data_IF_151014642475
#
_entry.id   IF_151014642475
#
_cell.length_a   1.000
_cell.length_b   1.000
_cell.length_c   1.000
_cell.angle_alpha   90.00
_cell.angle_beta   90.00
_cell.angle_gamma   90.00
#
_symmetry.space_group_name_H-M   'P 1'
#
loop_
_entity.id
_entity.type
_entity.pdbx_description
1 polymer ?
#
# COMPACT_ATOMS: atom_id res chain seq x y z
N UNK A 1 -0.89 -0.09 -9.29
CA UNK A 1 -0.92 -1.08 -10.00
C UNK A 1 -1.36 -1.31 -11.22
N UNK A 2 -2.77 -0.66 -11.98
CA UNK A 2 -3.13 -1.13 -13.13
C UNK A 2 -2.63 -0.34 -14.02
N UNK A 3 -2.28 0.62 -13.57
CA UNK A 3 -1.57 1.39 -14.89
C UNK A 3 -0.15 1.31 -15.14
N UNK A 4 0.43 0.41 -14.11
CA UNK A 4 2.12 -0.16 -14.24
C UNK A 4 2.27 -1.31 -15.48
N UNK A 5 1.44 -1.93 -15.65
CA UNK A 5 1.74 -3.09 -16.58
C UNK A 5 1.29 -2.32 -18.19
N UNK A 6 0.36 -1.29 -18.12
CA UNK A 6 -0.05 -0.67 -19.71
C UNK A 6 1.47 0.49 -20.28
N UNK A 7 1.82 1.22 -18.80
CA UNK A 7 3.19 2.06 -19.39
C UNK A 7 4.34 1.21 -19.62
N UNK A 8 4.32 -0.21 -18.97
CA UNK A 8 5.20 -1.44 -19.51
C UNK A 8 5.24 -1.64 -21.20
N UNK A 9 3.66 -1.81 -20.99
CA UNK A 9 3.28 -2.66 -22.44
C UNK A 9 3.38 -1.26 -23.57
N UNK A 10 3.14 0.01 -23.12
CA UNK A 10 3.27 1.28 -24.21
C UNK A 10 4.80 1.54 -24.62
N UNK A 11 6.05 0.73 -23.23
CA UNK A 11 7.33 0.96 -23.28
C UNK A 11 8.09 -0.13 -24.00
N UNK A 12 7.37 -1.30 -24.77
CA UNK A 12 7.24 -2.86 -25.51
C UNK A 12 7.56 -3.50 -24.72
N UNK A 13 7.57 -3.49 -23.49
CA UNK A 13 7.27 -4.78 -22.86
C UNK A 13 6.21 -5.32 -22.95
N UNK A 14 5.83 -6.72 -23.42
CA UNK A 14 4.80 -7.54 -23.78
C UNK A 14 3.86 -8.40 -22.49
N UNK A 15 4.85 -8.61 -21.44
CA UNK A 15 4.40 -9.29 -20.40
C UNK A 15 4.83 -8.99 -18.92
N UNK A 16 4.15 -7.96 -18.74
CA UNK A 16 4.84 -7.31 -17.77
C UNK A 16 5.00 -8.19 -16.27
N UNK A 17 4.05 -9.05 -16.10
CA UNK A 17 4.66 -10.31 -14.78
C UNK A 17 5.74 -11.09 -14.99
N UNK A 18 6.51 -11.27 -16.13
CA UNK A 18 7.20 -12.34 -16.76
C UNK A 18 8.82 -11.22 -16.83
N UNK A 19 8.36 -10.07 -17.46
CA UNK A 19 9.76 -9.06 -18.04
C UNK A 19 9.94 -8.27 -16.83
N UNK A 20 9.41 -8.33 -16.07
CA UNK A 20 9.01 -6.48 -14.66
C UNK A 20 9.18 -6.88 -13.48
N UNK A 21 8.15 -7.51 -13.21
CA UNK A 21 7.63 -7.84 -11.72
C UNK A 21 6.51 -9.18 -11.56
N UNK A 22 7.01 -10.11 -11.03
CA UNK A 22 5.62 -11.34 -11.14
C UNK A 22 5.06 -10.65 -9.19
N UNK A 23 3.99 -10.94 -9.32
CA UNK A 23 3.20 -10.92 -8.40
C UNK A 23 3.71 -11.09 -6.78
N UNK A 24 4.31 -12.56 -6.55
CA UNK A 24 5.56 -12.93 -5.86
C UNK A 24 6.85 -11.83 -5.28
N UNK A 25 7.18 -11.11 -6.58
CA UNK A 25 8.20 -10.32 -6.13
C UNK A 25 7.34 -9.21 -5.50
N UNK A 26 6.67 -8.95 -6.22
CA UNK A 26 5.61 -7.71 -5.35
C UNK A 26 5.40 -7.96 -4.26
N UNK A 27 4.65 -8.86 -3.42
CA UNK A 27 4.19 -9.05 -2.54
C UNK A 27 5.76 -9.16 -1.72
N UNK A 28 7.17 -9.76 -2.01
CA UNK A 28 8.27 -9.99 -1.01
C UNK A 28 8.23 -8.10 -1.51
N UNK A 29 8.46 -7.36 -2.27
CA UNK A 29 8.98 -6.00 -2.06
C UNK A 29 7.76 -4.85 -1.30
N UNK A 30 6.55 -5.32 -1.28
CA UNK A 30 5.98 -4.93 0.19
C UNK A 30 5.88 -5.10 1.14
N UNK A 31 6.24 -6.65 1.33
CA UNK A 31 6.60 -7.09 2.78
C UNK A 31 7.97 -6.84 3.63
N UNK A 32 8.70 -6.81 2.59
CA UNK A 32 10.59 -7.11 3.60
C UNK A 32 11.37 -6.09 2.56
N UNK A 33 10.77 -4.98 1.84
CA UNK A 33 11.76 -3.71 1.55
C UNK A 33 11.47 -2.17 1.77
N UNK A 34 10.36 -2.27 1.51
CA UNK A 34 9.42 -0.65 1.30
C UNK A 34 8.78 -0.82 2.28
N UNK A 35 9.14 -0.47 3.49
CA UNK A 35 8.26 0.25 4.24
C UNK A 35 7.24 1.50 4.20
N UNK A 36 6.25 1.37 5.51
CA UNK A 36 5.20 2.57 5.49
C UNK A 36 6.11 4.09 6.15
N UNK A 37 6.67 4.86 5.40
CA UNK A 37 7.49 5.89 5.96
C UNK A 37 6.35 7.49 6.34
N UNK A 38 4.99 7.39 5.83
CA UNK A 38 4.05 8.35 5.82
C UNK A 38 2.76 7.95 6.19
N UNK A 39 2.34 8.59 7.44
CA UNK A 39 1.44 8.88 8.67
C UNK A 39 0.08 9.30 8.10
N UNK A 40 -0.47 9.12 6.76
CA UNK A 40 -1.22 9.58 5.95
C UNK A 40 -2.93 9.08 5.82
N UNK A 41 -4.00 10.01 5.68
CA UNK A 41 -5.12 9.40 5.44
C UNK A 41 -5.12 8.70 4.69
N UNK A 42 -6.09 7.74 4.64
CA UNK A 42 -7.35 7.18 5.39
C UNK A 42 -7.17 6.49 6.77
N UNK A 43 -5.75 5.88 6.49
CA UNK A 43 -5.34 5.22 7.84
C UNK A 43 -4.43 5.66 8.46
N UNK A 44 -3.86 7.16 8.46
CA UNK A 44 -3.07 7.87 9.15
C UNK A 44 -3.39 8.84 9.96
N UNK A 45 -2.71 9.83 10.57
CA UNK A 45 -3.54 10.99 11.23
C UNK A 45 -3.41 12.35 10.51
N UNK A 46 -2.31 11.97 9.17
CA UNK A 46 -2.29 13.56 8.68
C UNK A 46 -3.12 13.46 7.82
N UNK A 47 -3.45 14.54 6.62
CA UNK A 47 -4.23 15.27 5.36
C UNK A 47 -2.69 15.32 4.41
N UNK A 48 -3.14 15.29 3.37
CA UNK A 48 -2.30 15.77 2.29
C UNK A 48 -1.71 17.09 2.33
N UNK A 49 -2.31 18.01 2.83
CA UNK A 49 -1.71 19.63 3.55
C UNK A 49 -0.75 19.45 4.18
N UNK A 50 -1.33 18.03 5.25
CA UNK A 50 -0.10 18.58 6.33
C UNK A 50 1.33 17.78 6.05
N UNK A 51 1.29 16.44 5.13
CA UNK A 51 2.29 16.11 4.11
C UNK A 51 3.42 17.86 3.35
N UNK A 52 2.41 18.40 2.84
CA UNK A 52 3.00 19.34 1.91
C UNK A 52 3.63 20.48 2.77
N UNK A 53 3.15 20.88 4.21
CA UNK A 53 3.48 21.24 4.86
C UNK A 53 5.02 21.61 5.54
N UNK A 54 5.05 19.78 5.38
CA UNK A 54 6.74 19.04 5.70
C UNK A 54 7.49 19.41 4.80
N UNK A 55 7.29 20.08 3.38
CA UNK A 55 8.09 19.42 2.14
C UNK A 55 7.57 18.52 1.18
N UNK A 56 6.68 18.57 1.00
CA UNK A 56 5.63 17.09 0.39
C UNK A 56 6.05 16.50 0.06
N UNK A 57 6.07 15.48 -1.19
CA UNK A 57 6.44 14.29 -2.11
C UNK A 57 7.97 14.38 -2.05
N UNK A 58 8.63 15.14 -2.42
CA UNK A 58 9.97 15.49 -2.79
C UNK A 58 10.66 15.09 -1.27
N UNK A 59 10.01 15.36 -0.05
CA UNK A 59 11.13 14.18 1.21
C UNK A 59 11.05 13.35 1.03
N UNK A 60 9.74 12.37 0.87
CA UNK A 60 9.32 11.18 0.63
C UNK A 60 10.69 10.51 -0.45
N UNK A 61 10.75 11.58 -1.45
CA UNK A 61 11.23 10.87 -2.68
C UNK A 61 13.16 10.96 -2.52
N UNK A 62 13.23 12.18 -1.83
CA UNK A 62 14.75 12.42 -1.01
C UNK A 62 15.44 10.98 -0.40
N UNK A 63 14.17 10.61 0.86
CA UNK A 63 14.31 9.55 1.96
C UNK A 63 14.45 7.98 1.53
N UNK A 64 13.87 7.91 -0.24
CA UNK A 64 13.60 6.92 -0.39
C UNK A 64 14.44 6.17 -1.61
N UNK A 65 15.89 7.74 -2.34
CA UNK A 65 16.75 7.39 -2.86
C UNK A 65 18.01 7.60 -1.91
N UNK A 66 18.09 8.20 -0.50
CA UNK A 66 19.10 8.06 0.44
C UNK A 66 19.25 6.87 0.36
N UNK A 67 17.76 6.03 1.29
CA UNK A 67 17.71 4.48 1.64
C UNK A 67 17.90 3.57 0.29
N UNK A 68 18.48 3.84 -1.07
CA UNK A 68 18.58 3.21 -2.34
C UNK A 68 17.42 2.29 -2.76
N UNK A 69 16.00 2.51 -1.87
CA UNK A 69 14.97 1.85 -2.40
C UNK A 69 14.53 2.72 -3.45
N UNK A 70 14.68 3.90 -4.72
CA UNK A 70 14.32 4.64 -5.70
C UNK A 70 15.81 4.30 -7.01
N UNK A 71 15.59 4.44 -7.84
CA UNK A 71 16.85 4.30 -8.92
C UNK A 71 16.93 5.80 -9.48
N UNK A 72 17.36 6.26 -8.82
CA UNK A 72 18.12 7.69 -8.68
C UNK A 72 18.34 8.13 -10.41
N UNK A 73 19.05 7.93 -11.52
CA UNK A 73 19.58 8.02 -12.62
C UNK A 73 17.85 7.87 -13.80
N UNK A 74 16.92 7.47 -12.93
CA UNK A 74 15.73 7.87 -13.92
C UNK A 74 15.44 8.44 -14.53
N UNK A 75 15.18 9.16 -15.75
CA UNK A 75 15.04 10.56 -16.25
C UNK A 75 13.14 11.06 -15.67
N UNK A 76 12.87 12.17 -15.53
CA UNK A 76 11.79 12.79 -15.02
C UNK A 76 11.61 13.96 -16.21
N UNK A 77 10.12 14.00 -16.44
CA UNK A 77 9.42 14.81 -17.65
C UNK A 77 9.97 16.07 -17.55
N UNK A 78 11.20 16.80 -17.02
CA UNK A 78 11.74 18.01 -16.91
C UNK A 78 13.03 17.66 -17.30
N UNK A 79 13.33 16.26 -18.06
CA UNK A 79 14.98 15.87 -18.82
C UNK A 79 16.22 16.13 -17.51
N UNK A 80 15.58 16.19 -16.63
CA UNK A 80 16.89 15.58 -15.46
C UNK A 80 16.82 14.48 -14.84
N UNK A 81 17.66 13.76 -14.31
CA UNK A 81 17.19 12.57 -13.46
C UNK A 81 16.86 13.16 -12.38
N UNK A 82 15.96 12.01 -11.34
CA UNK A 82 15.62 12.04 -10.08
C UNK A 82 16.40 12.34 -9.44
N UNK A 83 17.83 11.55 -9.19
CA UNK A 83 18.81 12.14 -8.00
C UNK A 83 19.49 13.68 -8.46
N UNK A 84 19.07 14.27 -10.14
CA UNK A 84 19.60 15.47 -10.09
C UNK A 84 18.18 16.74 -9.67
N UNK A 85 17.10 15.97 -9.90
CA UNK A 85 16.11 16.83 -9.12
C UNK A 85 16.16 17.14 -8.16
N UNK A 86 16.24 16.06 -7.51
CA UNK A 86 15.97 16.27 -5.62
C UNK A 86 17.24 16.89 -5.15
N UNK A 87 18.24 17.04 -5.76
CA UNK A 87 19.39 17.97 -5.39
C UNK A 87 18.88 19.11 -5.36
N UNK A 88 18.42 19.66 -6.75
CA UNK A 88 18.12 20.96 -7.41
C UNK A 88 17.05 21.11 -6.14
N UNK A 89 16.20 21.08 -5.94
CA UNK A 89 15.29 21.23 -5.19
C UNK A 89 15.47 21.31 -3.31
N UNK A 90 15.93 20.61 -3.16
CA UNK A 90 16.76 20.54 -1.53
C UNK A 90 15.56 20.55 -0.93
N UNK A 91 14.59 19.31 -1.14
CA UNK A 91 13.89 18.95 0.54
C UNK A 91 14.61 18.84 1.70
N UNK A 92 13.96 19.30 2.56
CA UNK A 92 14.24 18.48 3.63
C UNK A 92 14.07 17.49 4.64
N UNK A 93 14.65 17.25 5.54
CA UNK A 93 14.95 15.48 6.58
C UNK A 93 13.10 15.77 6.76
N UNK A 94 12.68 14.12 6.82
CA UNK A 94 11.79 13.83 7.54
C UNK A 94 11.99 14.40 9.02
N UNK A 95 10.40 14.47 9.43
CA UNK A 95 10.39 15.62 10.41
C UNK A 95 9.79 13.98 11.27
N UNK A 96 10.02 13.24 11.18
CA UNK A 96 9.41 11.90 12.34
C UNK A 96 8.31 12.28 12.91
N UNK A 97 7.50 13.05 12.26
CA UNK A 97 5.83 12.95 13.07
C UNK A 97 4.67 12.58 11.79
N UNK A 98 5.05 13.25 10.68
CA UNK A 98 4.03 13.45 9.16
C UNK A 98 4.86 12.18 8.17
N UNK A 99 6.44 12.29 8.16
CA UNK A 99 7.35 11.69 7.26
C UNK A 99 8.40 11.27 8.20
N UNK A 100 8.39 9.94 8.02
CA UNK A 100 9.60 9.37 9.31
C UNK A 100 10.50 8.53 8.16
N UNK A 101 11.96 9.03 8.59
CA UNK A 101 12.85 8.35 8.28
C UNK A 101 12.68 6.88 7.91
N UNK A 102 13.44 6.51 6.83
CA UNK A 102 13.24 4.71 6.27
C UNK A 102 13.87 3.72 7.14
N UNK A 103 15.30 4.24 8.37
CA UNK A 103 15.72 2.97 9.20
C UNK A 103 14.66 3.31 10.40
N UNK A 104 13.62 4.10 11.09
CA UNK A 104 12.75 4.48 11.92
C UNK A 104 11.39 4.43 11.21
N UNK A 105 10.79 3.71 10.29
CA UNK A 105 9.79 3.86 9.55
C UNK A 105 8.22 4.32 10.68
N UNK A 106 7.39 4.92 10.26
CA UNK A 106 5.45 4.36 10.50
C UNK A 106 5.54 2.78 10.67
N UNK A 107 5.27 2.32 9.98
CA UNK A 107 5.51 0.72 10.06
C UNK A 107 6.58 -0.01 9.03
N UNK A 108 6.79 -1.18 9.91
CA UNK A 108 7.80 -1.81 8.97
C UNK A 108 7.94 -2.68 7.64
N UNK A 109 6.50 -2.81 7.48
CA UNK A 109 5.26 -3.53 6.00
C UNK A 109 4.94 -2.47 5.56
N UNK A 110 5.22 -3.10 3.78
CA UNK A 110 4.09 -2.26 3.16
C UNK A 110 2.63 -2.58 3.37
N UNK A 111 1.57 -1.98 2.80
CA UNK A 111 0.41 -2.14 3.23
C UNK A 111 -0.74 -2.91 1.92
N UNK A 112 0.79 -3.29 1.11
CA UNK A 112 -0.66 -3.86 -0.22
C UNK A 112 -0.01 -5.63 -0.71
N UNK A 113 -1.03 -6.18 -1.04
CA UNK A 113 -0.91 -7.78 -1.04
C UNK A 113 -1.22 -8.01 -2.23
N UNK A 114 -0.81 -8.69 -3.43
CA UNK A 114 -1.61 -9.73 -4.11
C UNK A 114 -2.24 -10.95 -4.10
N UNK A 115 -3.42 -11.63 -3.96
CA UNK A 115 -3.84 -12.11 -3.59
C UNK A 115 -3.93 -13.44 -4.25
N UNK A 116 -2.92 -14.49 -4.09
CA UNK A 116 -3.65 -15.99 -5.27
C UNK A 116 -3.94 -17.07 -4.09
N UNK A 117 -4.55 -18.03 -5.32
CA UNK A 117 -4.72 -19.52 -4.53
C UNK A 117 -6.37 -19.87 -5.54
N UNK A 118 -6.43 -20.95 -4.88
CA UNK A 118 -7.70 -21.57 -5.25
C UNK A 118 -9.13 -20.40 -5.50
N UNK A 119 -9.14 -19.47 -4.08
CA UNK A 119 -10.27 -18.54 -4.07
C UNK A 119 -9.53 -17.46 -5.14
N UNK A 120 -8.64 -16.54 -5.46
CA UNK A 120 -8.33 -16.13 -6.27
C UNK A 120 -7.25 -16.42 -7.61
N UNK A 121 -7.79 -17.03 -7.89
CA UNK A 121 -7.25 -17.62 -9.14
C UNK A 121 -6.10 -16.43 -9.89
N UNK A 122 -4.62 -16.73 -10.26
CA UNK A 122 -4.07 -15.92 -11.49
C UNK A 122 -3.63 -14.44 -11.00
N UNK A 123 -3.51 -14.40 -9.15
CA UNK A 123 -3.30 -13.24 -8.41
C UNK A 123 -4.35 -11.93 -8.84
N UNK A 124 -5.63 -12.72 -9.00
CA UNK A 124 -6.68 -11.28 -9.79
C UNK A 124 -7.48 -10.53 -8.82
N UNK A 125 -6.58 -10.53 -7.01
CA UNK A 125 -7.08 -9.52 -5.94
C UNK A 125 -6.12 -8.77 -5.63
N UNK A 126 -6.09 -7.53 -5.15
CA UNK A 126 -5.40 -7.12 -4.28
C UNK A 126 -5.75 -6.29 -3.47
N UNK A 127 -5.20 -7.00 -1.83
CA UNK A 127 -5.58 -6.59 -0.28
C UNK A 127 -5.00 -4.91 -0.35
N UNK A 128 -5.75 -3.99 0.14
CA UNK A 128 -4.98 -3.28 1.46
C UNK A 128 -5.20 -2.81 2.39
N UNK A 129 -3.92 -3.28 2.99
CA UNK A 129 -4.08 -4.00 4.80
C UNK A 129 -3.88 -2.54 5.65
N UNK A 130 -3.39 -1.58 4.71
CA UNK A 130 -3.40 -0.42 5.31
C UNK A 130 -5.22 0.03 6.13
N UNK A 131 -5.61 0.23 7.53
CA UNK A 131 -6.64 0.38 7.63
C UNK A 131 -7.20 -0.85 8.35
N UNK A 132 -6.59 -1.79 8.80
CA UNK A 132 -7.57 -2.80 9.35
C UNK A 132 -6.79 -2.62 11.00
N UNK A 133 -6.81 -1.60 11.70
CA UNK A 133 -6.40 -1.14 12.80
C UNK A 133 -7.80 -1.67 13.63
N UNK A 134 -8.75 -2.51 13.60
CA UNK A 134 -10.11 -2.24 14.41
C UNK A 134 -10.31 -3.37 15.08
N UNK A 135 -9.13 -3.81 16.05
CA UNK A 135 -9.17 -4.09 17.07
C UNK A 135 -8.85 -5.92 16.83
N UNK A 136 -8.34 -6.26 15.51
CA UNK A 136 -7.70 -7.77 15.49
C UNK A 136 -5.96 -7.90 15.88
N UNK A 137 -6.33 -8.40 17.16
CA UNK A 137 -4.29 -8.75 17.41
C UNK A 137 -3.69 -9.34 16.16
N UNK A 138 -2.30 -8.71 16.06
CA UNK A 138 -1.56 -9.12 14.84
C UNK A 138 -2.01 -8.64 13.44
N UNK A 139 -3.13 -8.56 13.24
CA UNK A 139 -4.19 -8.16 12.34
C UNK A 139 -4.57 -10.02 12.01
N UNK A 140 -4.85 -10.87 13.04
CA UNK A 140 -5.44 -12.10 12.70
C UNK A 140 -6.86 -12.20 13.19
N UNK A 141 -7.56 -12.24 12.49
CA UNK A 141 -8.86 -13.28 12.88
C UNK A 141 -9.19 -14.27 13.06
N UNK A 142 -9.55 -15.16 13.99
CA UNK A 142 -10.05 -16.71 14.11
C UNK A 142 -11.36 -16.88 14.16
N UNK A 143 -12.43 -17.04 14.23
CA UNK A 143 -13.72 -17.60 14.30
C UNK A 143 -14.63 -18.24 13.00
N UNK A 144 -15.63 -18.40 13.65
CA UNK A 144 -16.81 -19.52 13.22
C UNK A 144 -17.19 -18.71 11.94
N UNK A 145 -16.87 -19.49 10.99
CA UNK A 145 -17.80 -18.97 9.21
C UNK A 145 -18.82 -19.39 9.24
N UNK A 146 -20.26 -18.33 9.10
CA UNK A 146 -21.43 -18.02 8.59
C UNK A 146 -21.33 -18.36 7.11
N UNK A 147 -22.20 -19.08 6.54
CA UNK A 147 -22.38 -19.32 4.95
C UNK A 147 -23.59 -18.94 4.70
N UNK A 148 -23.75 -17.82 3.52
CA UNK A 148 -24.96 -17.59 3.23
C UNK A 148 -24.78 -17.51 1.75
N UNK A 149 -26.08 -18.29 1.14
CA UNK A 149 -26.42 -18.24 -0.69
C UNK A 149 -26.62 -16.99 -1.11
N UNK A 150 -26.10 -16.29 -1.29
CA UNK A 150 -25.99 -14.53 -2.13
C UNK A 150 -25.93 -13.97 -1.04
N UNK A 151 -26.11 -12.37 -1.53
CA UNK A 151 -26.04 -10.96 -0.86
C UNK A 151 -27.58 -10.76 -0.03
N UNK A 152 -28.41 -11.15 -0.36
CA UNK A 152 -29.59 -11.00 -0.11
C UNK A 152 -29.72 -11.77 1.43
N UNK A 153 -29.59 -12.91 1.38
CA UNK A 153 -29.52 -13.95 2.19
C UNK A 153 -28.60 -13.14 3.63
N UNK A 154 -27.32 -12.68 3.38
CA UNK A 154 -27.12 -11.88 4.47
C UNK A 154 -27.41 -10.96 4.87
N UNK A 155 -27.88 -10.01 3.62
CA UNK A 155 -28.55 -8.71 4.56
C UNK A 155 -29.72 -8.79 4.99
N UNK A 156 -30.86 -9.56 4.70
CA UNK A 156 -31.68 -10.02 5.60
C UNK A 156 -31.79 -10.56 6.86
N UNK A 157 -30.87 -11.46 7.02
CA UNK A 157 -30.03 -12.00 8.49
C UNK A 157 -29.61 -10.51 9.58
N UNK A 158 -28.47 -9.53 8.47
CA UNK A 158 -27.79 -8.53 9.26
C UNK A 158 -29.26 -7.88 9.86
N UNK A 159 -30.70 -7.25 8.67
CA UNK A 159 -31.11 -6.79 9.05
C UNK A 159 -32.72 -7.10 9.78
N UNK A 160 -32.84 -8.20 9.89
CA UNK A 160 -34.40 -9.01 10.67
C UNK A 160 -33.61 -9.44 12.07
N UNK A 161 -32.41 -10.21 11.84
CA UNK A 161 -31.89 -9.90 13.08
C UNK A 161 -31.50 -9.78 14.39
N UNK A 162 -32.01 -9.25 15.50
CA UNK A 162 -30.51 -8.45 16.47
C UNK A 162 -29.36 -8.94 16.53
N UNK A 163 -28.73 -9.47 15.44
CA UNK A 163 -27.68 -10.58 15.70
C UNK A 163 -26.48 -10.24 15.76
N UNK A 164 -26.61 -8.35 15.58
CA UNK A 164 -24.93 -7.93 15.86
C UNK A 164 -24.67 -8.19 17.58
N UNK A 165 -25.27 -8.50 18.07
CA UNK A 165 -24.66 -8.73 19.71
C UNK A 165 -24.28 -10.36 19.78
N UNK A 166 -24.44 -11.24 18.95
CA UNK A 166 -24.45 -12.67 19.28
C UNK A 166 -22.87 -12.80 17.92
N UNK A 167 -22.81 -12.30 17.27
CA UNK A 167 -21.89 -12.84 16.44
C UNK A 167 -20.11 -12.37 16.22
N UNK A 168 -20.05 -11.83 17.78
CA UNK A 168 -18.45 -10.85 17.85
C UNK A 168 -18.28 -9.91 16.48
N UNK A 169 -17.03 -9.26 16.26
CA UNK A 169 -16.88 -8.34 15.17
C UNK A 169 -16.89 -9.26 13.29
N UNK A 170 -17.97 -9.16 12.71
CA UNK A 170 -17.97 -9.21 11.42
C UNK A 170 -17.22 -8.55 10.76
N UNK A 171 -16.10 -8.95 9.86
CA UNK A 171 -15.28 -8.29 8.94
C UNK A 171 -15.76 -8.32 7.84
N UNK A 172 -16.03 -7.47 7.13
CA UNK A 172 -16.77 -6.80 5.82
C UNK A 172 -14.97 -6.41 4.79
#
# INVERSE_FOLDING_TARGET
MLHAPEIARAAGYKNFSQDIMSSEEFNHLSKNVVPVIVDARPFGKYSMVDIDTKGGVQVIVKNLLEAGLLNGETLTCTGETLSEQIKRLSPPNPDNEVIYPVESPYKPTGGLRVLGGNLSPEYSSILKLAGVEGGLENNIFKGQAKIFDGEQSLLDTLIYQDALEDWGKVLF
#
